data_IF_906652079270
#
_entry.id   IF_906652079270
#
_cell.length_a   1.000
_cell.length_b   1.000
_cell.length_c   1.000
_cell.angle_alpha   90.00
_cell.angle_beta   90.00
_cell.angle_gamma   90.00
#
_symmetry.space_group_name_H-M   'P 1'
#
loop_
_entity.id
_entity.type
_entity.pdbx_description
1 polymer ?
#
# COMPACT_ATOMS: atom_id res chain seq x y z
N UNK A 1 13.11 -8.85 -5.57
CA UNK A 1 13.53 -8.36 -4.37
C UNK A 1 14.38 -6.71 -4.57
N UNK A 2 14.20 -5.59 -4.27
CA UNK A 2 15.18 -4.40 -4.64
C UNK A 2 16.82 -5.09 -4.11
N UNK A 3 18.07 -4.72 -4.88
CA UNK A 3 18.98 -5.15 -4.38
C UNK A 3 19.67 -3.62 -3.82
N UNK A 4 18.44 -2.25 -3.11
CA UNK A 4 19.09 -1.42 -2.76
C UNK A 4 18.84 -1.18 -1.29
N UNK A 5 20.15 -1.36 -0.78
CA UNK A 5 19.44 -1.35 0.57
C UNK A 5 19.10 -0.22 1.19
N UNK A 6 19.47 0.98 0.89
CA UNK A 6 18.39 2.18 1.57
C UNK A 6 16.99 2.33 0.83
N UNK A 7 16.44 1.69 -0.41
CA UNK A 7 15.55 1.34 -0.38
C UNK A 7 14.55 0.58 0.31
N UNK A 8 15.41 -0.43 0.43
CA UNK A 8 14.57 -2.02 1.23
C UNK A 8 14.71 -1.89 3.00
N UNK A 9 15.52 -0.42 3.42
CA UNK A 9 15.37 0.01 4.61
C UNK A 9 13.78 0.84 4.90
N UNK A 10 13.90 1.65 3.93
CA UNK A 10 13.22 2.57 3.59
C UNK A 10 11.33 1.92 3.52
N UNK A 11 11.45 0.77 2.85
CA UNK A 11 10.50 -0.23 3.30
C UNK A 11 9.95 -0.45 4.30
N UNK A 12 10.77 -1.28 4.99
CA UNK A 12 10.86 -2.13 6.02
C UNK A 12 10.61 -1.25 7.35
N UNK A 13 11.10 -0.11 7.31
CA UNK A 13 10.91 0.85 8.25
C UNK A 13 9.56 1.28 8.37
N UNK A 14 8.98 1.43 7.30
CA UNK A 14 7.04 1.72 6.99
C UNK A 14 6.64 0.79 7.05
N UNK A 15 6.71 -0.48 7.16
CA UNK A 15 5.85 -1.40 7.17
C UNK A 15 6.53 -1.69 8.99
N UNK A 16 7.10 -1.78 9.50
CA UNK A 16 7.25 -2.00 11.16
C UNK A 16 6.13 -1.36 11.66
N UNK A 17 6.49 0.18 11.27
CA UNK A 17 5.76 1.46 11.70
C UNK A 17 3.91 0.94 11.51
N UNK A 18 3.62 0.35 10.41
CA UNK A 18 2.09 0.01 10.14
C UNK A 18 1.72 -1.16 10.60
N UNK A 19 2.72 -1.92 11.06
CA UNK A 19 2.56 -3.35 11.70
C UNK A 19 1.68 -3.20 12.88
N UNK A 20 1.99 -2.36 14.14
CA UNK A 20 1.02 -2.25 15.23
C UNK A 20 -0.49 -1.88 14.95
N UNK A 21 -0.57 -1.03 13.95
CA UNK A 21 -2.36 -0.68 13.35
C UNK A 21 -3.03 -2.14 12.72
N UNK A 22 -2.27 -3.21 12.44
CA UNK A 22 -2.69 -4.45 11.84
C UNK A 22 -2.77 -5.60 12.55
N UNK A 23 -2.18 -5.32 13.92
CA UNK A 23 -2.23 -6.82 14.87
C UNK A 23 -3.43 -7.14 14.90
N UNK A 24 -3.56 -8.47 14.27
CA UNK A 24 -4.51 -9.47 14.72
C UNK A 24 -4.02 -10.98 14.82
N UNK A 25 -4.35 -12.11 16.01
CA UNK A 25 -4.09 -13.38 16.24
C UNK A 25 -4.49 -14.26 14.94
N UNK A 26 -3.53 -15.08 14.87
CA UNK A 26 -3.32 -16.02 14.38
C UNK A 26 -4.37 -17.43 14.24
N UNK A 27 -4.80 -17.53 13.06
CA UNK A 27 -5.08 -19.34 12.63
C UNK A 27 -4.96 -18.94 10.95
N UNK A 28 -4.66 -20.39 10.32
CA UNK A 28 -4.98 -20.67 9.44
C UNK A 28 -4.27 -19.52 8.34
N UNK A 29 -2.83 -19.68 8.23
CA UNK A 29 -1.97 -18.97 7.02
C UNK A 29 -1.64 -19.20 5.77
N UNK A 30 -1.47 -20.68 5.39
CA UNK A 30 -1.30 -21.51 4.24
C UNK A 30 -2.36 -21.05 3.26
N UNK A 31 -3.93 -20.89 3.70
CA UNK A 31 -4.93 -20.74 2.67
C UNK A 31 -4.82 -19.12 1.99
N UNK A 32 -4.41 -18.71 3.10
CA UNK A 32 -4.64 -16.91 2.94
C UNK A 32 -3.00 -16.75 1.81
N UNK A 33 -2.05 -17.60 2.27
CA UNK A 33 -1.03 -17.34 1.55
C UNK A 33 -1.37 -17.53 0.17
N UNK A 34 -1.92 -18.77 -0.26
CA UNK A 34 -2.08 -19.17 -1.91
C UNK A 34 -3.20 -18.02 -2.28
N UNK A 35 -4.40 -17.34 -1.47
CA UNK A 35 -4.83 -16.02 -2.09
C UNK A 35 -4.09 -14.73 -2.04
N UNK A 36 -3.00 -14.81 -1.23
CA UNK A 36 -2.01 -13.62 -1.47
C UNK A 36 -1.24 -13.84 -2.59
N UNK A 37 -0.73 -14.87 -3.15
CA UNK A 37 0.16 -15.28 -4.01
C UNK A 37 -1.10 -14.59 -5.38
N UNK A 38 -2.04 -14.89 -5.72
CA UNK A 38 -2.95 -14.27 -6.91
C UNK A 38 -2.78 -12.90 -7.11
N UNK A 39 -3.13 -12.15 -5.81
CA UNK A 39 -2.33 -10.59 -6.04
C UNK A 39 -1.28 -10.50 -6.54
N UNK A 40 0.04 -10.86 -5.89
CA UNK A 40 1.63 -10.79 -6.84
C UNK A 40 1.55 -10.93 -7.96
N UNK A 41 0.89 -12.22 -8.35
CA UNK A 41 0.61 -12.50 -10.07
C UNK A 41 0.06 -11.64 -10.95
N UNK A 42 -1.60 -11.20 -10.08
CA UNK A 42 -1.99 -9.55 -10.71
C UNK A 42 -1.02 -8.61 -11.22
N UNK A 43 -0.36 -8.38 -10.02
CA UNK A 43 0.42 -7.25 -9.97
C UNK A 43 1.97 -7.34 -11.15
N UNK A 44 2.48 -8.91 -11.37
CA UNK A 44 3.23 -9.05 -12.71
C UNK A 44 3.07 -8.69 -13.85
N UNK A 45 1.61 -8.48 -14.15
CA UNK A 45 1.49 -8.45 -14.89
C UNK A 45 -0.07 -7.39 -15.38
N UNK A 46 0.29 -6.17 -14.41
CA UNK A 46 -0.78 -5.10 -14.38
C UNK A 46 -0.37 -4.12 -15.63
N UNK A 47 0.99 -4.40 -16.06
CA UNK A 47 1.33 -3.20 -17.17
C UNK A 47 0.48 -3.26 -18.63
N UNK A 48 0.24 -4.39 -18.52
CA UNK A 48 -0.62 -4.82 -19.45
C UNK A 48 -2.74 -4.23 -20.02
N UNK A 49 -2.76 -3.77 -18.24
CA UNK A 49 -3.97 -3.04 -18.08
C UNK A 49 -3.64 -1.75 -17.42
N UNK A 50 -2.63 -0.80 -17.78
CA UNK A 50 -2.18 0.31 -17.04
C UNK A 50 -1.34 1.19 -18.14
N UNK A 51 -1.74 2.64 -18.16
CA UNK A 51 -0.77 3.14 -18.70
C UNK A 51 0.68 3.73 -18.29
N UNK A 52 1.16 3.75 -19.64
CA UNK A 52 2.47 4.14 -19.05
C UNK A 52 2.73 5.16 -17.96
N UNK A 53 3.41 5.30 -16.93
CA UNK A 53 4.49 6.77 -16.18
C UNK A 53 5.00 7.40 -16.85
N UNK A 54 5.19 8.37 -16.75
CA UNK A 54 6.31 9.77 -17.02
C UNK A 54 7.31 8.96 -16.34
N UNK A 55 8.53 9.83 -17.27
CA UNK A 55 9.94 9.56 -16.35
C UNK A 55 9.99 9.79 -15.29
N UNK A 56 11.07 9.59 -14.53
CA UNK A 56 11.31 10.30 -13.21
C UNK A 56 10.26 10.05 -11.61
N UNK A 57 9.36 9.24 -11.99
CA UNK A 57 8.35 9.05 -10.87
C UNK A 57 9.40 8.82 -9.35
N UNK A 58 8.70 9.05 -8.31
CA UNK A 58 9.01 8.69 -6.63
C UNK A 58 7.51 8.37 -6.93
N UNK A 59 7.79 7.35 -5.58
CA UNK A 59 6.69 7.00 -4.51
C UNK A 59 6.87 6.91 -3.16
N UNK A 60 5.65 7.15 -2.50
CA UNK A 60 5.40 7.14 -0.74
C UNK A 60 4.20 6.21 -0.27
N UNK A 61 4.06 6.32 0.73
CA UNK A 61 3.08 4.93 1.20
C UNK A 61 2.04 5.73 1.74
N UNK A 62 0.73 5.70 1.48
CA UNK A 62 0.03 6.73 2.90
C UNK A 62 -1.09 5.46 3.51
N UNK A 63 -1.67 5.82 5.17
CA UNK A 63 -2.08 4.79 5.60
C UNK A 63 -3.60 5.21 6.11
N UNK A 64 -4.38 5.06 5.59
CA UNK A 64 -6.00 5.51 6.01
C UNK A 64 -6.30 4.50 6.67
N UNK A 65 -6.21 5.17 8.29
CA UNK A 65 -7.03 4.30 9.29
C UNK A 65 -8.60 4.79 9.35
N UNK A 66 -8.73 3.56 10.16
CA UNK A 66 -10.47 3.43 10.88
C UNK A 66 -11.49 4.57 11.29
N UNK A 67 -10.51 5.07 12.21
CA UNK A 67 -10.86 6.25 13.29
C UNK A 67 -10.03 7.35 12.60
N UNK A 68 -10.49 8.51 13.22
CA UNK A 68 -9.59 9.78 12.90
C UNK A 68 -8.07 9.62 13.01
N UNK A 69 -6.94 9.79 12.63
CA UNK A 69 -5.37 9.55 12.63
C UNK A 69 -4.76 9.66 13.53
N UNK A 70 -5.32 10.56 14.32
CA UNK A 70 -4.55 11.29 15.56
C UNK A 70 -4.62 10.80 16.95
N UNK A 71 -5.67 9.50 17.01
CA UNK A 71 -5.67 8.33 17.81
C UNK A 71 -4.47 7.09 17.49
N UNK A 72 -3.60 7.35 16.24
CA UNK A 72 -3.10 6.20 15.68
C UNK A 72 -1.34 6.78 15.87
N UNK A 73 -1.80 8.15 16.02
CA UNK A 73 0.26 9.17 15.96
C UNK A 73 0.78 8.46 16.57
N UNK A 74 0.87 8.51 18.37
CA UNK A 74 1.54 7.33 18.94
C UNK A 74 1.64 6.12 18.12
N UNK A 75 1.10 5.52 18.38
CA UNK A 75 1.20 3.92 17.74
C UNK A 75 2.12 3.37 16.24
N UNK A 76 2.06 4.23 15.66
CA UNK A 76 2.81 4.56 14.04
C UNK A 76 4.22 4.59 14.18
N UNK A 77 4.59 5.83 15.42
CA UNK A 77 6.21 6.12 15.84
C UNK A 77 6.97 5.37 16.23
N UNK A 78 7.31 4.27 15.91
CA UNK A 78 7.76 2.80 16.27
C UNK A 78 9.44 3.17 16.32
N UNK A 79 9.36 4.06 15.12
CA UNK A 79 11.44 3.94 14.46
C UNK A 79 11.71 5.01 14.84
N UNK A 80 12.94 5.52 15.10
CA UNK A 80 13.64 6.89 16.36
C UNK A 80 13.93 7.24 14.54
N UNK A 81 13.65 8.53 14.56
CA UNK A 81 14.10 9.05 13.94
C UNK A 81 13.52 8.80 11.92
N UNK A 82 12.19 8.03 11.99
CA UNK A 82 11.61 8.05 10.72
C UNK A 82 10.06 8.34 11.62
N UNK A 83 9.64 9.89 11.47
CA UNK A 83 8.37 10.45 12.18
C UNK A 83 7.18 10.41 10.52
N UNK A 84 6.04 9.82 11.43
CA UNK A 84 5.05 10.07 10.23
C UNK A 84 3.95 11.03 10.91
N UNK A 85 2.99 12.02 9.67
CA UNK A 85 2.46 13.20 9.78
C UNK A 85 1.35 12.64 8.98
N UNK A 86 0.42 13.53 9.39
CA UNK A 86 -0.94 13.57 8.60
C UNK A 86 -0.47 13.74 7.02
N UNK A 87 -1.41 13.40 6.29
CA UNK A 87 -1.11 13.86 4.72
C UNK A 87 -1.95 15.25 4.76
N UNK A 88 -1.23 16.02 3.94
CA UNK A 88 -2.35 16.83 2.98
C UNK A 88 -3.25 16.35 2.08
N UNK A 89 -3.95 17.05 1.78
CA UNK A 89 -5.27 16.52 0.79
C UNK A 89 -4.01 17.36 -0.97
N UNK A 90 -2.91 17.81 -0.92
CA UNK A 90 -2.37 17.87 -2.18
C UNK A 90 -1.64 16.99 -2.41
N UNK A 91 -1.20 16.24 -1.40
CA UNK A 91 -0.86 14.30 -1.34
C UNK A 91 -1.42 13.47 -1.94
N UNK A 92 -2.69 13.82 -1.68
CA UNK A 92 -3.73 11.95 -1.79
C UNK A 92 -4.21 12.51 -2.63
N UNK A 93 -4.91 13.82 -2.92
CA UNK A 93 -5.86 14.65 -4.51
C UNK A 93 -5.11 14.33 -5.64
N UNK A 94 -5.98 12.90 -5.81
CA UNK A 94 -6.24 12.45 -7.37
C UNK A 94 -7.67 13.13 -7.79
N UNK A 95 -7.26 13.62 -8.81
CA UNK A 95 -8.54 14.35 -9.65
C UNK A 95 -9.60 13.55 -10.45
N UNK A 96 -10.86 12.57 -10.17
CA UNK A 96 -11.45 11.92 -11.43
C UNK A 96 -10.43 10.72 -11.84
N UNK A 97 -10.04 10.15 -10.42
CA UNK A 97 -9.17 8.62 -11.15
C UNK A 97 -9.69 7.81 -12.20
N UNK A 98 -9.24 7.10 -12.95
CA UNK A 98 -10.34 5.46 -13.32
C UNK A 98 -10.06 4.67 -12.26
N UNK A 99 -10.55 3.86 -11.92
CA UNK A 99 -10.63 3.14 -10.78
C UNK A 99 -10.20 1.70 -11.73
N UNK A 100 -9.40 0.92 -11.94
CA UNK A 100 -9.05 -0.15 -12.33
C UNK A 100 -8.86 -1.59 -11.20
N UNK A 101 -9.87 -2.72 -11.09
CA UNK A 101 -9.58 -3.29 -10.02
C UNK A 101 -8.49 -4.58 -10.25
N UNK A 102 -7.69 -5.09 -9.45
CA UNK A 102 -6.86 -5.62 -9.82
C UNK A 102 -6.71 -6.99 -9.55
N UNK A 103 -7.26 -7.24 -8.10
CA UNK A 103 -7.74 -8.43 -7.52
C UNK A 103 -8.68 -8.26 -5.94
N UNK A 104 -9.72 -9.37 -5.70
CA UNK A 104 -10.08 -8.89 -4.39
C UNK A 104 -10.09 -10.89 -3.87
N UNK A 105 -9.82 -10.46 -2.60
CA UNK A 105 -10.25 -11.81 -1.70
C UNK A 105 -11.28 -11.72 -0.73
N UNK A 106 -11.50 -13.18 -0.26
CA UNK A 106 -12.54 -13.01 1.06
C UNK A 106 -11.70 -14.58 1.68
N UNK A 107 -11.31 -14.25 2.68
CA UNK A 107 -11.15 -15.38 4.06
C UNK A 107 -11.82 -14.93 5.07
N UNK A 108 -12.01 -16.23 6.11
CA UNK A 108 -12.39 -16.17 7.64
C UNK A 108 -11.58 -15.03 7.96
N UNK A 109 -10.21 -14.59 8.15
CA UNK A 109 -9.39 -13.58 8.48
C UNK A 109 -8.70 -12.77 7.38
N UNK A 110 -8.88 -12.60 6.80
CA UNK A 110 -8.64 -11.20 5.93
C UNK A 110 -9.68 -11.34 4.35
N UNK A 111 -9.95 -10.04 4.28
CA UNK A 111 -10.49 -9.57 2.95
C UNK A 111 -10.30 -8.39 2.61
N UNK A 112 -9.66 -8.43 1.51
CA UNK A 112 -9.26 -7.62 1.09
C UNK A 112 -9.17 -7.04 -0.93
N UNK A 113 -9.25 -6.12 -0.96
CA UNK A 113 -8.77 -5.51 -2.33
C UNK A 113 -8.25 -4.91 -2.93
N UNK A 114 -7.15 -5.25 -4.26
CA UNK A 114 -6.46 -4.45 -4.49
C UNK A 114 -7.15 -3.83 -6.40
N UNK A 115 -6.85 -2.27 -6.14
CA UNK A 115 -7.26 -1.59 -7.41
C UNK A 115 -6.32 -0.62 -7.34
N UNK A 116 -6.42 0.02 -8.76
CA UNK A 116 -5.35 1.10 -9.13
C UNK A 116 -6.39 2.44 -9.15
N UNK A 117 -5.89 3.43 -9.02
CA UNK A 117 -6.26 4.85 -9.35
C UNK A 117 -5.98 5.63 -9.93
N UNK A 118 -6.22 5.32 -11.33
CA UNK A 118 -5.30 6.00 -12.66
C UNK A 118 -5.27 7.51 -13.01
N UNK A 119 -4.70 8.34 -13.11
CA UNK A 119 -5.39 9.44 -14.00
C UNK A 119 -5.23 9.54 -15.30
N UNK A 120 -6.62 10.18 -15.22
CA UNK A 120 -7.17 10.26 -16.85
C UNK A 120 -6.01 10.69 -18.28
N UNK A 121 -5.35 11.52 -18.04
CA UNK A 121 -4.51 11.83 -18.28
C UNK A 121 -2.97 11.64 -17.81
N UNK A 122 -1.81 11.07 -18.19
CA UNK A 122 -0.44 11.28 -17.73
C UNK A 122 0.25 11.82 -18.92
N UNK A 123 0.75 12.83 -18.07
CA UNK A 123 1.84 13.61 -19.14
C UNK A 123 2.60 13.11 -19.99
N UNK A 124 3.35 13.49 -20.68
CA UNK A 124 4.21 12.86 -21.80
C UNK A 124 5.52 13.58 -20.96
#
# INVERSE_FOLDING_TARGET
MSCHPELNQYIQDTLHCVKPLLEKSDSLLSHVEQLLRAFILKISVCDAVLDHNPPGCTFTVLVHTREAATRNMEKIQVIKDFPWILADEQDVHMHDPRLIPLKTMTSDILKMQLYVEERAHKGS
#
